data_IF_423559195440
#
_entry.id   IF_423559195440
#
_cell.length_a   1.000
_cell.length_b   1.000
_cell.length_c   1.000
_cell.angle_alpha   90.00
_cell.angle_beta   90.00
_cell.angle_gamma   90.00
#
_symmetry.space_group_name_H-M   'P 1'
#
loop_
_entity.id
_entity.type
_entity.pdbx_description
1 polymer ?
#
# COMPACT_ATOMS: atom_id res chain seq x y z
N UNK A 1 5.99 -6.23 -17.26
CA UNK A 1 6.60 -5.02 -17.07
C UNK A 1 6.96 -5.13 -15.25
N UNK A 2 8.74 -4.96 -15.57
CA UNK A 2 9.30 -5.14 -14.47
C UNK A 2 9.03 -4.35 -12.97
N UNK A 3 8.39 -2.80 -13.74
CA UNK A 3 7.46 -2.38 -12.60
C UNK A 3 6.83 -2.51 -12.00
N UNK A 4 5.85 -3.03 -12.33
CA UNK A 4 4.56 -3.70 -11.71
C UNK A 4 4.74 -4.37 -11.07
N UNK A 5 5.67 -5.41 -11.30
CA UNK A 5 6.29 -6.84 -10.88
C UNK A 5 6.70 -6.71 -9.36
N UNK A 6 7.83 -5.35 -9.05
CA UNK A 6 8.31 -4.96 -8.12
C UNK A 6 7.61 -4.37 -7.01
N UNK A 7 6.44 -3.25 -7.46
CA UNK A 7 5.55 -2.80 -7.16
C UNK A 7 4.37 -3.89 -6.15
N UNK A 8 4.12 -5.14 -6.99
CA UNK A 8 3.07 -5.93 -6.12
C UNK A 8 3.94 -6.51 -5.59
N UNK A 9 5.26 -7.04 -5.55
CA UNK A 9 6.04 -7.89 -4.66
C UNK A 9 5.89 -7.45 -3.23
N UNK A 10 5.83 -6.05 -3.32
CA UNK A 10 5.86 -5.43 -2.32
C UNK A 10 4.02 -5.22 -1.37
N UNK A 11 3.58 -5.46 -2.05
CA UNK A 11 1.91 -5.64 -1.24
C UNK A 11 1.89 -6.32 -1.17
N UNK A 12 1.71 -7.82 -1.72
CA UNK A 12 1.60 -9.43 -1.59
C UNK A 12 2.47 -9.98 -1.13
N UNK A 13 2.03 -11.25 -0.79
CA UNK A 13 3.50 -12.34 -0.69
C UNK A 13 3.74 -12.58 -1.64
N UNK A 14 5.55 -12.83 -2.00
CA UNK A 14 6.01 -13.62 -3.13
C UNK A 14 4.85 -14.79 -3.76
N UNK A 15 4.87 -15.86 -3.25
CA UNK A 15 3.67 -16.32 -3.78
C UNK A 15 2.45 -16.55 -4.46
N UNK A 16 2.18 -15.71 -4.39
CA UNK A 16 0.84 -14.55 -4.53
C UNK A 16 0.80 -13.97 -5.90
N UNK A 17 2.42 -12.94 -5.74
CA UNK A 17 2.72 -12.44 -6.67
C UNK A 17 3.50 -13.33 -8.02
N UNK A 18 3.79 -13.80 -7.90
CA UNK A 18 4.57 -15.06 -8.88
C UNK A 18 3.23 -15.81 -9.42
N UNK A 19 2.01 -16.58 -9.26
CA UNK A 19 0.91 -16.97 -9.32
C UNK A 19 -0.37 -15.90 -10.08
N UNK A 20 -0.03 -14.66 -9.86
CA UNK A 20 -0.80 -13.58 -10.35
C UNK A 20 -0.08 -13.59 -12.17
N UNK A 21 1.20 -12.92 -11.61
CA UNK A 21 2.00 -12.64 -12.91
C UNK A 21 2.32 -13.96 -14.07
N UNK A 22 2.44 -15.19 -13.59
CA UNK A 22 2.66 -16.43 -14.27
C UNK A 22 1.51 -16.28 -14.93
N UNK A 23 0.49 -17.00 -14.30
CA UNK A 23 -1.06 -17.22 -14.79
C UNK A 23 -1.62 -15.86 -15.77
N UNK A 24 -1.65 -14.87 -14.78
CA UNK A 24 -2.11 -13.81 -16.34
C UNK A 24 -3.61 -13.75 -15.95
N UNK A 25 -3.55 -14.27 -14.78
CA UNK A 25 -5.30 -14.13 -14.22
C UNK A 25 -5.69 -12.82 -13.70
N UNK A 26 -7.34 -12.71 -13.81
CA UNK A 26 -7.80 -11.09 -13.59
C UNK A 26 -8.25 -11.61 -12.55
N UNK A 27 -8.46 -10.56 -11.42
CA UNK A 27 -8.79 -10.66 -10.30
C UNK A 27 -9.88 -9.61 -10.03
N UNK A 28 -11.01 -9.90 -9.35
CA UNK A 28 -12.08 -8.60 -8.85
C UNK A 28 -11.55 -7.76 -7.63
N UNK A 29 -11.86 -7.11 -7.40
CA UNK A 29 -11.93 -6.17 -6.32
C UNK A 29 -12.20 -6.76 -5.01
N UNK A 30 -12.69 -7.84 -4.37
CA UNK A 30 -12.92 -8.85 -3.03
C UNK A 30 -11.26 -9.21 -3.07
N UNK A 31 -11.15 -9.88 -3.92
CA UNK A 31 -9.67 -10.87 -4.04
C UNK A 31 -8.79 -9.71 -3.93
N UNK A 32 -8.50 -8.68 -4.27
CA UNK A 32 -7.58 -8.10 -4.39
C UNK A 32 -7.63 -7.39 -2.72
N UNK A 33 -8.65 -7.02 -2.33
CA UNK A 33 -8.67 -6.59 -0.26
C UNK A 33 -8.31 -7.36 0.19
N UNK A 34 -8.29 -8.85 -0.14
CA UNK A 34 -8.03 -10.12 0.84
C UNK A 34 -6.53 -10.62 0.22
N UNK A 35 -6.07 -10.54 -0.55
CA UNK A 35 -4.73 -10.37 -0.86
C UNK A 35 -3.44 -8.79 -0.50
N UNK A 36 -4.53 -7.73 -0.38
CA UNK A 36 -3.63 -7.02 0.49
C UNK A 36 -3.40 -5.64 -0.84
N UNK A 37 -3.69 -6.06 -2.05
CA UNK A 37 -3.45 -4.84 -3.43
C UNK A 37 -4.55 -4.00 -3.22
N UNK A 38 -5.74 -4.10 -2.54
CA UNK A 38 -6.44 -3.28 -2.43
C UNK A 38 -7.20 -2.69 -0.68
N UNK A 39 -7.35 -1.75 -0.61
CA UNK A 39 -7.45 -0.99 1.00
C UNK A 39 -8.96 -1.77 1.44
N UNK A 40 -9.20 -1.17 0.72
CA UNK A 40 -10.82 -1.49 0.85
C UNK A 40 -12.01 -1.71 -0.42
N UNK A 41 -13.22 -2.73 -0.15
CA UNK A 41 -13.76 -2.81 -1.20
C UNK A 41 -15.07 -1.61 -0.65
N UNK A 42 -15.57 -0.91 -1.94
CA UNK A 42 -17.01 0.38 -2.00
C UNK A 42 -17.53 -0.26 -2.94
N UNK A 43 -19.25 0.08 -2.99
CA UNK A 43 -19.69 -0.17 -4.46
C UNK A 43 -19.91 1.53 -4.55
N UNK A 44 -19.07 2.58 -4.19
CA UNK A 44 -19.01 3.88 -4.19
C UNK A 44 -17.29 4.46 -4.25
N UNK A 45 -16.36 3.64 -5.11
CA UNK A 45 -15.22 4.09 -4.73
C UNK A 45 -14.99 5.76 -4.61
N UNK A 46 -15.31 6.29 -6.08
CA UNK A 46 -15.40 7.45 -5.61
C UNK A 46 -15.56 8.68 -4.61
N UNK A 47 -16.86 8.35 -4.29
CA UNK A 47 -17.33 9.32 -3.15
C UNK A 47 -16.60 8.79 -2.05
N UNK A 48 -16.08 7.26 -1.92
CA UNK A 48 -15.74 7.56 -0.53
C UNK A 48 -14.49 7.44 -0.40
N UNK A 49 -13.32 7.73 -1.55
CA UNK A 49 -12.19 8.25 -1.72
C UNK A 49 -12.36 9.63 -1.25
N UNK A 50 -13.32 10.75 -2.05
CA UNK A 50 -13.48 11.79 -1.80
C UNK A 50 -13.61 12.29 -0.43
N UNK A 51 -14.70 11.16 0.15
CA UNK A 51 -14.67 11.89 1.50
C UNK A 51 -13.94 11.50 2.64
N UNK A 52 -13.02 10.19 2.38
CA UNK A 52 -11.29 10.59 3.13
C UNK A 52 -10.69 11.30 2.74
N UNK A 53 -10.25 11.34 1.54
CA UNK A 53 -9.47 13.26 1.46
C UNK A 53 -9.77 13.62 2.21
N UNK A 54 -11.29 13.96 2.30
CA UNK A 54 -11.71 15.50 2.80
C UNK A 54 -11.74 14.82 4.56
N UNK A 55 -11.62 13.99 5.02
CA UNK A 55 -11.25 13.77 6.17
C UNK A 55 -9.28 14.19 6.72
N UNK A 56 -9.00 13.37 5.69
CA UNK A 56 -7.47 13.56 5.79
C UNK A 56 -6.96 15.11 5.97
N UNK A 57 -7.45 16.10 5.34
CA UNK A 57 -7.59 17.45 4.53
C UNK A 57 -7.97 18.25 5.93
N UNK A 58 -8.47 17.66 7.18
CA UNK A 58 -8.64 18.23 8.55
C UNK A 58 -7.82 18.11 9.51
N UNK A 59 -7.17 17.00 8.77
CA UNK A 59 -5.71 16.81 9.76
C UNK A 59 -4.67 17.49 9.91
N UNK A 60 -3.68 17.58 10.74
CA UNK A 60 -2.84 18.66 10.60
C UNK A 60 -1.84 18.33 9.28
N UNK A 61 -1.30 19.06 8.05
CA UNK A 61 -0.55 19.14 7.17
C UNK A 61 0.56 18.25 7.62
N UNK A 62 1.39 19.13 8.47
CA UNK A 62 2.96 18.78 8.77
C UNK A 62 2.76 17.53 9.56
N UNK A 63 1.55 16.74 10.21
CA UNK A 63 1.45 15.21 10.33
C UNK A 63 1.76 14.45 9.66
N UNK A 64 0.31 15.05 8.93
CA UNK A 64 0.22 13.65 7.80
C UNK A 64 1.35 13.77 6.42
N UNK A 65 2.32 14.86 6.50
CA UNK A 65 3.45 14.65 5.41
C UNK A 65 4.36 13.84 6.28
N UNK A 66 4.97 14.21 7.67
CA UNK A 66 5.50 13.30 8.38
C UNK A 66 5.78 11.92 8.35
N UNK A 67 4.33 11.45 8.79
CA UNK A 67 3.47 9.90 8.28
C UNK A 67 4.14 9.21 7.49
N UNK A 68 3.54 10.37 6.44
CA UNK A 68 4.09 9.82 4.61
C UNK A 68 5.28 9.79 4.48
N UNK A 69 6.08 10.50 5.03
CA UNK A 69 7.66 10.16 4.89
C UNK A 69 8.63 9.10 5.78
N UNK A 70 7.97 9.14 6.76
CA UNK A 70 8.04 7.45 7.82
C UNK A 70 7.80 6.56 6.77
N UNK A 71 6.59 6.22 6.94
CA UNK A 71 5.87 4.98 6.03
C UNK A 71 6.84 4.26 4.69
N UNK A 72 6.84 5.61 3.89
CA UNK A 72 7.57 5.47 2.68
C UNK A 72 8.93 5.17 2.48
N UNK A 73 10.14 5.90 3.48
CA UNK A 73 10.72 5.38 3.77
C UNK A 73 11.29 4.00 4.26
N UNK A 74 10.37 3.30 5.66
CA UNK A 74 10.21 2.25 5.88
C UNK A 74 9.92 1.50 5.20
N UNK A 75 8.94 1.15 4.22
CA UNK A 75 8.63 0.30 3.38
C UNK A 75 9.94 0.22 1.97
N UNK A 76 11.06 0.88 1.83
CA UNK A 76 12.27 1.19 1.08
C UNK A 76 13.35 0.41 1.84
N UNK A 77 13.68 0.66 2.60
CA UNK A 77 15.09 0.00 3.38
C UNK A 77 14.44 -1.52 3.68
N UNK A 78 15.33 -2.69 4.03
CA UNK A 78 15.39 -3.93 4.86
C UNK A 78 14.71 -3.61 6.18
N UNK A 79 14.56 -4.51 6.92
CA UNK A 79 13.40 -4.83 7.62
C UNK A 79 14.75 -4.07 8.88
N UNK A 80 15.59 -4.71 9.04
CA UNK A 80 16.83 -4.83 10.03
C UNK A 80 16.94 -3.10 9.95
N UNK A 81 17.45 -2.64 8.63
CA UNK A 81 17.50 -0.63 9.02
C UNK A 81 16.39 -0.21 9.26
N UNK A 82 15.19 -0.20 9.14
CA UNK A 82 14.08 -0.04 9.61
C UNK A 82 14.07 0.12 10.61
N UNK A 83 13.85 -1.37 11.38
CA UNK A 83 14.29 -1.23 13.10
C UNK A 83 14.91 -0.09 13.27
N UNK A 84 16.11 -0.37 13.33
CA UNK A 84 17.72 0.39 13.51
C UNK A 84 16.71 2.07 13.86
N UNK A 85 16.70 2.27 12.29
CA UNK A 85 15.83 3.87 12.46
C UNK A 85 14.87 3.90 13.49
N UNK A 86 14.02 3.28 13.56
CA UNK A 86 12.76 3.44 14.44
C UNK A 86 13.15 3.73 15.93
N UNK A 87 14.40 2.66 16.44
CA UNK A 87 14.70 2.88 17.71
C UNK A 87 16.01 3.87 17.69
N UNK A 88 16.26 4.61 16.93
CA UNK A 88 17.19 5.51 17.00
C UNK A 88 16.25 6.70 17.02
N UNK A 89 15.15 7.24 16.49
CA UNK A 89 14.46 8.02 16.75
C UNK A 89 13.44 7.98 18.23
#
# INVERSE_FOLDING_TARGET
DLSGAQALRRLVPLDVAKKLIFSGEEIDGRRAVEIGLGTELSDRPIEDALELARGIAQRSPDAVRAAKKVLNESALVPLSQGLSNEMAA
#
